data_IF_615713644689
#
_entry.id   IF_615713644689
#
_cell.length_a   1.000
_cell.length_b   1.000
_cell.length_c   1.000
_cell.angle_alpha   90.00
_cell.angle_beta   90.00
_cell.angle_gamma   90.00
#
_symmetry.space_group_name_H-M   'P 1'
#
loop_
_entity.id
_entity.type
_entity.pdbx_description
1 polymer ?
#
# COMPACT_ATOMS: atom_id res chain seq x y z
N UNK A 1 -31.25 28.37 6.09
CA UNK A 1 -30.05 28.19 6.18
C UNK A 1 -29.88 26.47 6.35
N UNK A 2 -29.60 26.01 5.13
CA UNK A 2 -28.48 24.54 5.21
C UNK A 2 -27.35 24.84 5.81
N UNK A 3 -27.03 23.79 7.03
CA UNK A 3 -26.05 23.74 7.21
C UNK A 3 -24.84 22.76 6.42
N UNK A 4 -24.44 23.02 5.81
CA UNK A 4 -23.15 22.10 4.81
C UNK A 4 -22.39 21.89 5.84
N UNK A 5 -22.52 21.21 6.75
CA UNK A 5 -20.82 20.71 7.43
C UNK A 5 -20.67 19.49 6.45
N UNK A 6 -19.76 19.83 5.84
CA UNK A 6 -19.01 19.28 5.22
C UNK A 6 -18.31 17.88 5.58
N UNK A 7 -18.42 16.78 6.07
CA UNK A 7 -18.16 16.37 7.44
C UNK A 7 -16.41 16.30 6.91
N UNK A 8 -15.58 16.95 7.41
CA UNK A 8 -14.23 16.95 7.03
C UNK A 8 -13.68 15.51 7.82
N UNK A 9 -13.83 14.00 6.71
CA UNK A 9 -12.99 12.91 7.20
C UNK A 9 -11.65 13.28 7.44
N UNK A 10 -10.69 13.52 8.06
CA UNK A 10 -9.16 13.57 8.24
C UNK A 10 -8.69 12.13 6.99
N UNK A 11 -8.05 12.69 5.59
CA UNK A 11 -7.97 11.14 4.94
C UNK A 11 -6.43 10.50 5.92
N UNK A 12 -7.38 9.41 6.09
CA UNK A 12 -6.37 8.22 6.89
C UNK A 12 -5.13 8.20 6.13
N UNK A 13 -3.78 7.67 6.63
CA UNK A 13 -3.19 6.48 6.13
C UNK A 13 -3.24 5.55 4.98
N UNK A 14 -4.20 4.68 5.70
CA UNK A 14 -4.73 3.51 5.08
C UNK A 14 -5.61 3.86 3.69
N UNK A 15 -5.96 4.90 3.66
CA UNK A 15 -7.15 5.66 2.46
C UNK A 15 -5.89 5.59 1.24
N UNK A 16 -4.58 6.23 1.36
CA UNK A 16 -3.55 6.35 0.37
C UNK A 16 -3.47 4.82 -0.02
N UNK A 17 -3.14 3.72 1.05
CA UNK A 17 -2.74 2.87 0.66
C UNK A 17 -3.54 1.89 -0.40
N UNK A 18 -5.14 2.33 0.12
CA UNK A 18 -6.33 1.77 -0.97
C UNK A 18 -6.04 2.20 -1.95
N UNK A 19 -5.93 3.45 -2.21
CA UNK A 19 -5.87 3.83 -3.77
C UNK A 19 -4.58 3.11 -4.69
N UNK A 20 -3.46 2.78 -3.85
CA UNK A 20 -2.51 2.50 -4.27
C UNK A 20 -2.65 0.62 -5.32
N UNK A 21 -3.69 0.35 -3.89
CA UNK A 21 -4.54 -0.81 -4.52
C UNK A 21 -5.02 -1.28 -5.44
N UNK A 22 -5.92 -0.10 -5.78
CA UNK A 22 -6.68 -0.18 -7.09
C UNK A 22 -5.93 -0.09 -7.92
N UNK A 23 -5.02 1.12 -8.24
CA UNK A 23 -3.76 0.87 -9.01
C UNK A 23 -3.20 -0.58 -9.36
N UNK A 24 -2.48 -0.84 -8.53
CA UNK A 24 -2.51 -2.40 -8.38
C UNK A 24 -2.89 -3.38 -9.58
N UNK A 25 -4.14 -3.36 -8.63
CA UNK A 25 -5.46 -4.12 -9.76
C UNK A 25 -5.43 -3.83 -11.24
N UNK A 26 -5.47 -2.68 -11.46
CA UNK A 26 -5.33 -1.84 -12.75
C UNK A 26 -4.48 -2.15 -13.64
N UNK A 27 -3.28 -2.07 -12.96
CA UNK A 27 -2.14 -2.70 -13.98
C UNK A 27 -1.66 -4.46 -13.72
N UNK A 28 -2.58 -4.80 -13.39
CA UNK A 28 -2.93 -6.61 -13.46
C UNK A 28 -3.55 -6.71 -14.48
N UNK A 29 -4.65 -6.01 -15.09
CA UNK A 29 -4.92 -5.79 -16.59
C UNK A 29 -4.60 -5.82 -17.50
N UNK A 30 -3.32 -4.55 -17.74
CA UNK A 30 -2.46 -4.18 -18.52
C UNK A 30 -1.10 -5.11 -19.16
N UNK A 31 -1.23 -5.36 -19.99
CA UNK A 31 -0.33 -6.21 -20.64
C UNK A 31 1.18 -5.90 -20.91
N UNK A 32 1.55 -4.22 -20.39
CA UNK A 32 2.70 -3.40 -20.85
C UNK A 32 3.71 -4.16 -19.57
N UNK A 33 4.82 -4.54 -19.70
CA UNK A 33 5.37 -5.36 -18.40
C UNK A 33 5.77 -4.97 -17.22
N UNK A 34 6.82 -4.10 -17.65
CA UNK A 34 7.70 -2.92 -16.91
C UNK A 34 7.96 -2.13 -16.52
N UNK A 35 7.90 -0.72 -17.23
CA UNK A 35 8.08 0.63 -16.68
C UNK A 35 6.85 0.98 -15.91
N UNK A 36 5.86 0.35 -15.98
CA UNK A 36 4.32 1.11 -15.06
C UNK A 36 4.39 0.31 -13.91
N UNK A 37 5.47 -1.09 -13.64
CA UNK A 37 5.24 -1.65 -12.34
C UNK A 37 6.20 -1.02 -11.60
N UNK A 38 7.30 -0.44 -12.12
CA UNK A 38 8.57 -0.12 -11.61
C UNK A 38 8.05 1.45 -10.71
N UNK A 39 7.35 2.28 -11.90
CA UNK A 39 6.80 3.41 -10.99
C UNK A 39 5.83 3.51 -9.87
N UNK A 40 4.86 2.19 -10.06
CA UNK A 40 3.70 1.97 -9.46
C UNK A 40 5.12 1.67 -7.73
N UNK A 41 5.86 1.13 -7.91
CA UNK A 41 6.94 0.99 -6.72
C UNK A 41 7.28 1.82 -5.97
N UNK A 42 7.93 2.60 -7.13
CA UNK A 42 8.31 4.27 -6.45
C UNK A 42 7.73 4.91 -5.50
N UNK A 43 6.18 5.19 -6.53
CA UNK A 43 5.26 5.89 -6.25
C UNK A 43 4.82 5.25 -4.64
N UNK A 44 4.75 3.78 -4.36
CA UNK A 44 4.35 3.38 -3.09
C UNK A 44 5.07 3.44 -1.90
N UNK A 45 6.32 3.49 -2.70
CA UNK A 45 7.44 4.12 -1.26
C UNK A 45 7.56 4.69 -0.76
N UNK A 46 7.58 6.00 -1.90
CA UNK A 46 7.05 7.81 -1.32
C UNK A 46 6.14 7.49 -0.12
N UNK A 47 5.06 7.25 -0.58
CA UNK A 47 3.35 6.90 0.18
C UNK A 47 4.44 6.66 2.14
N UNK A 48 4.60 5.48 1.37
CA UNK A 48 5.26 4.90 2.63
C UNK A 48 6.05 6.02 3.77
N UNK A 49 7.24 6.06 2.56
CA UNK A 49 7.98 7.04 3.59
C UNK A 49 7.62 8.49 4.38
N UNK A 50 6.28 8.85 3.54
CA UNK A 50 6.10 10.20 3.94
C UNK A 50 5.37 10.19 5.26
N UNK A 51 4.72 8.90 5.33
CA UNK A 51 3.68 8.46 6.60
C UNK A 51 4.51 8.25 7.65
N UNK A 52 5.43 7.56 7.70
CA UNK A 52 5.85 7.05 8.63
C UNK A 52 7.63 6.67 8.79
N UNK A 53 8.34 7.60 7.93
CA UNK A 53 9.76 7.58 7.44
C UNK A 53 10.60 6.71 6.60
N UNK A 54 11.70 6.86 6.53
CA UNK A 54 12.30 6.16 5.59
C UNK A 54 12.61 4.38 5.80
N UNK A 55 13.10 4.65 7.26
CA UNK A 55 13.60 3.52 8.26
C UNK A 55 12.14 2.75 9.03
N UNK A 56 11.19 2.85 8.22
CA UNK A 56 9.96 2.03 8.76
C UNK A 56 10.06 0.66 8.15
N UNK A 57 9.73 0.14 8.96
CA UNK A 57 9.58 -1.63 8.48
C UNK A 57 8.34 -1.60 7.43
N UNK A 58 7.46 -0.96 7.13
CA UNK A 58 6.59 -1.13 6.06
C UNK A 58 7.23 -0.18 4.61
N UNK A 59 8.47 0.47 4.60
CA UNK A 59 9.20 0.62 3.83
C UNK A 59 10.04 -0.59 3.41
N UNK A 60 11.18 -1.10 4.50
CA UNK A 60 11.72 -2.44 4.36
C UNK A 60 11.11 -3.64 3.91
N UNK A 61 9.88 -3.71 4.37
CA UNK A 61 9.10 -4.86 3.79
C UNK A 61 8.72 -4.94 2.63
N UNK A 62 7.91 -3.63 1.82
CA UNK A 62 7.83 -3.59 0.46
C UNK A 62 8.95 -3.76 -0.41
N UNK A 63 10.21 -3.05 0.02
CA UNK A 63 11.89 -3.53 -0.84
C UNK A 63 12.01 -4.74 -0.90
N UNK A 64 11.92 -5.18 0.19
CA UNK A 64 12.07 -7.46 0.22
C UNK A 64 10.80 -7.82 0.20
N UNK A 65 9.63 -7.25 -0.90
CA UNK A 65 8.38 -7.77 -1.30
C UNK A 65 8.73 -7.94 -3.06
N UNK A 66 9.06 -6.87 -3.55
CA UNK A 66 9.52 -6.93 -4.78
C UNK A 66 10.61 -7.48 -5.60
N UNK A 67 11.76 -7.81 -4.96
CA UNK A 67 13.18 -8.76 -5.35
C UNK A 67 12.28 -9.68 -6.28
N UNK A 68 12.84 -9.82 -7.77
CA UNK A 68 12.88 -11.05 -8.43
C UNK A 68 12.74 -10.81 -10.12
N UNK A 69 12.40 -9.78 -10.61
CA UNK A 69 11.89 -9.80 -11.78
C UNK A 69 12.73 -9.38 -13.03
N UNK A 70 13.86 -8.23 -12.14
CA UNK A 70 14.64 -7.98 -13.32
C UNK A 70 15.82 -8.82 -14.07
N UNK A 71 16.40 -9.78 -12.84
CA UNK A 71 17.85 -10.67 -12.66
C UNK A 71 17.84 -11.45 -13.66
N UNK A 72 16.58 -12.47 -13.99
CA UNK A 72 16.26 -13.77 -14.63
C UNK A 72 15.58 -13.68 -15.79
N UNK A 73 15.10 -12.73 -16.41
CA UNK A 73 14.85 -12.47 -18.04
C UNK A 73 16.12 -12.36 -18.94
N UNK A 74 17.48 -11.84 -18.27
CA UNK A 74 18.74 -11.99 -19.18
C UNK A 74 19.24 -13.61 -19.74
N UNK A 75 18.94 -14.54 -18.80
CA UNK A 75 19.12 -15.68 -19.47
C UNK A 75 18.76 -16.74 -19.96
N UNK A 76 17.21 -16.27 -20.46
CA UNK A 76 16.75 -17.44 -20.78
C UNK A 76 16.04 -17.18 -22.41
N UNK A 77 16.41 -18.44 -23.63
CA UNK A 77 15.83 -18.03 -25.04
C UNK A 77 15.20 -17.25 -25.28
N UNK A 78 14.62 -16.44 -26.75
CA UNK A 78 13.36 -15.73 -26.86
C UNK A 78 12.01 -16.57 -26.99
N UNK A 79 12.42 -17.48 -27.45
CA UNK A 79 11.56 -18.43 -27.77
C UNK A 79 10.54 -18.81 -26.17
N UNK A 80 10.97 -18.72 -25.11
CA UNK A 80 10.37 -19.14 -23.42
C UNK A 80 10.33 -17.84 -23.07
N UNK A 81 10.71 -16.90 -23.33
CA UNK A 81 10.79 -14.94 -22.72
C UNK A 81 9.38 -14.38 -22.84
N UNK A 82 8.42 -14.48 -23.21
CA UNK A 82 7.30 -14.14 -23.22
C UNK A 82 6.24 -14.61 -22.29
N UNK A 83 5.89 -15.92 -22.53
CA UNK A 83 5.14 -16.73 -21.51
C UNK A 83 5.41 -16.61 -20.21
N UNK A 84 7.21 -17.15 -20.21
CA UNK A 84 7.76 -16.84 -18.49
C UNK A 84 7.53 -15.48 -17.95
N UNK A 85 7.50 -14.35 -19.01
CA UNK A 85 7.71 -13.58 -18.46
C UNK A 85 6.29 -12.90 -17.72
N UNK A 86 5.41 -12.93 -19.17
CA UNK A 86 3.78 -12.70 -18.26
C UNK A 86 3.62 -13.42 -16.60
N UNK A 87 3.91 -14.70 -16.71
CA UNK A 87 3.95 -15.43 -15.59
C UNK A 87 4.28 -14.72 -14.32
N UNK A 88 5.70 -14.55 -14.39
CA UNK A 88 6.62 -13.39 -13.65
C UNK A 88 6.22 -12.19 -13.23
N UNK A 89 5.61 -11.44 -13.81
CA UNK A 89 4.82 -10.50 -14.03
C UNK A 89 3.38 -10.51 -13.22
N UNK A 90 2.79 -11.41 -13.30
CA UNK A 90 1.80 -11.77 -12.41
C UNK A 90 2.09 -11.74 -10.91
N UNK A 91 2.99 -12.92 -10.98
CA UNK A 91 3.76 -13.29 -9.55
C UNK A 91 4.14 -12.18 -8.97
N UNK A 92 4.75 -11.07 -9.79
CA UNK A 92 4.80 -9.72 -8.77
C UNK A 92 3.87 -9.29 -8.67
N UNK A 93 2.97 -8.89 -9.41
CA UNK A 93 1.80 -8.23 -9.25
C UNK A 93 1.21 -8.94 -7.87
N UNK A 94 1.45 -10.09 -7.42
CA UNK A 94 0.84 -10.93 -6.49
C UNK A 94 1.37 -11.05 -5.59
N UNK A 95 2.32 -10.68 -5.31
CA UNK A 95 3.63 -10.21 -4.12
C UNK A 95 3.42 -9.02 -3.47
N UNK A 96 3.39 -8.22 -4.50
CA UNK A 96 3.11 -6.79 -4.06
C UNK A 96 1.85 -6.52 -3.48
N UNK A 97 0.62 -7.04 -3.79
CA UNK A 97 -0.90 -7.12 -2.94
C UNK A 97 -0.77 -7.79 -1.80
N UNK A 98 -0.25 -8.66 -1.67
CA UNK A 98 0.05 -9.62 -0.60
C UNK A 98 0.87 -8.89 0.73
N UNK A 99 1.80 -8.42 0.18
CA UNK A 99 2.91 -7.12 0.89
C UNK A 99 2.20 -5.54 1.66
N UNK A 100 0.84 -5.48 0.45
CA UNK A 100 0.07 -4.15 0.57
C UNK A 100 -1.30 -4.41 1.41
N UNK A 101 -1.79 -5.59 1.62
CA UNK A 101 -2.81 -6.42 2.20
C UNK A 101 -2.42 -6.26 3.80
N UNK A 102 -0.87 -7.15 3.81
CA UNK A 102 -0.80 -7.13 5.27
C UNK A 102 -0.86 -5.68 5.79
N UNK A 103 0.17 -4.85 4.95
CA UNK A 103 0.19 -3.20 5.44
C UNK A 103 -0.89 -2.59 6.11
N UNK A 104 -1.78 -3.00 5.30
CA UNK A 104 -3.09 -2.33 5.13
C UNK A 104 -4.32 -2.19 6.74
N UNK A 105 -3.93 -3.86 6.94
CA UNK A 105 -4.68 -4.04 8.11
C UNK A 105 -4.07 -4.03 9.34
N UNK A 106 -2.90 -3.93 9.05
CA UNK A 106 -2.13 -3.13 10.59
C UNK A 106 -2.41 -1.98 10.46
N UNK A 107 -2.05 -0.96 9.27
CA UNK A 107 -2.62 0.41 9.37
C UNK A 107 -3.58 0.48 10.35
N UNK A 108 -5.20 0.00 9.17
CA UNK A 108 -6.65 0.45 9.62
C UNK A 108 -6.82 -0.19 11.02
N UNK A 109 -5.95 -1.38 11.70
CA UNK A 109 -6.29 -1.58 13.14
C UNK A 109 -5.26 -0.67 14.58
N UNK A 110 -3.96 -0.21 13.54
CA UNK A 110 -3.40 0.86 14.52
C UNK A 110 -4.62 2.00 14.34
N UNK A 111 -4.80 2.80 13.56
CA UNK A 111 -5.85 4.30 12.90
C UNK A 111 -7.31 3.75 14.16
N UNK A 112 -7.66 2.71 13.86
CA UNK A 112 -8.82 2.18 14.86
C UNK A 112 -8.02 2.33 16.61
N UNK A 113 -7.34 1.79 16.75
CA UNK A 113 -6.78 2.37 18.43
C UNK A 113 -6.60 3.33 18.97
N UNK A 114 -5.70 4.15 17.57
CA UNK A 114 -5.66 5.84 18.04
C UNK A 114 -6.95 6.43 17.86
N UNK A 115 -7.90 6.14 17.42
CA UNK A 115 -9.73 6.88 17.19
C UNK A 115 -9.92 6.88 18.65
N UNK A 116 -9.93 5.31 19.19
CA UNK A 116 -10.31 4.60 20.61
C UNK A 116 -9.91 5.47 21.91
N UNK A 117 -8.54 5.87 21.70
CA UNK A 117 -7.58 6.49 22.73
C UNK A 117 -8.12 8.03 22.45
N UNK A 118 -8.53 8.65 21.54
CA UNK A 118 -8.31 10.13 21.08
C UNK A 118 -9.99 10.00 21.62
N UNK A 119 -10.96 9.58 22.08
CA UNK A 119 -12.35 9.55 22.24
C UNK A 119 -12.76 8.88 23.77
N UNK A 120 -11.81 8.39 24.34
CA UNK A 120 -11.84 8.00 25.39
C UNK A 120 -11.01 8.85 26.92
N UNK A 121 -10.52 9.45 26.57
CA UNK A 121 -9.58 10.62 27.74
C UNK A 121 -10.88 11.95 28.31
N UNK A 122 -11.70 11.90 27.63
CA UNK A 122 -13.03 13.24 28.21
C UNK A 122 -13.59 12.75 28.97
N UNK A 123 -13.81 11.59 29.56
CA UNK A 123 -14.38 11.60 30.60
C UNK A 123 -13.91 11.44 32.41
N UNK A 124 -13.70 12.47 32.51
CA UNK A 124 -13.69 12.89 33.84
C UNK A 124 -15.12 13.25 34.52
N UNK A 125 -15.81 11.73 35.05
CA UNK A 125 -16.45 12.26 35.49
C UNK A 125 -16.29 13.33 36.84
N UNK A 126 -16.94 14.79 36.87
CA UNK A 126 -17.34 15.84 37.95
C UNK A 126 -17.35 15.12 38.94
N UNK A 127 -16.62 15.51 40.05
CA UNK A 127 -16.16 15.23 41.57
C UNK A 127 -17.93 15.63 42.20
N UNK A 128 -18.79 14.46 42.45
CA UNK A 128 -20.06 15.08 43.41
C UNK A 128 -19.36 15.42 44.71
N UNK A 129 -20.00 16.70 44.66
CA UNK A 129 -19.83 17.22 46.13
C UNK A 129 -21.56 16.98 46.39
#
# INVERSE_FOLDING_TARGET
MPNTNASFTPRKRSDDLKEQMTKLESLQHDTAISPTLEAFDLETEEILIRHYGADHRYVETYKYATPGEAEALVNLPESAQEPIAKDRFKMGIQQRRQALLAMLTEMQESEAQEAVALTGEDREDPPSI
#
